data_IF_229164034420
#
_entry.id   IF_229164034420
#
_cell.length_a   1.000
_cell.length_b   1.000
_cell.length_c   1.000
_cell.angle_alpha   90.00
_cell.angle_beta   90.00
_cell.angle_gamma   90.00
#
_symmetry.space_group_name_H-M   'P 1'
#
loop_
_entity.id
_entity.type
_entity.pdbx_description
1 polymer ?
#
# COMPACT_ATOMS: atom_id res chain seq x y z
N UNK A 1 59.39 24.21 29.25
CA UNK A 1 59.01 22.64 29.87
C UNK A 1 59.41 22.50 31.38
N UNK A 2 58.22 23.26 31.88
CA UNK A 2 58.51 23.04 33.69
C UNK A 2 58.63 21.35 34.00
N UNK A 3 59.77 21.14 34.73
CA UNK A 3 59.97 19.93 35.20
C UNK A 3 59.24 19.88 36.39
N UNK A 4 57.93 18.90 36.14
CA UNK A 4 57.42 18.75 37.36
C UNK A 4 58.54 17.89 38.48
N UNK A 5 58.85 18.99 39.24
CA UNK A 5 59.42 18.46 40.61
C UNK A 5 58.67 17.19 41.42
N UNK A 6 58.47 15.74 41.48
CA UNK A 6 58.14 14.82 41.78
C UNK A 6 58.18 15.12 43.53
N UNK A 7 57.52 15.88 43.92
CA UNK A 7 57.42 15.66 45.29
C UNK A 7 57.46 14.78 46.06
N UNK A 8 57.11 13.39 45.53
CA UNK A 8 56.82 12.05 46.36
C UNK A 8 58.53 11.58 46.52
N UNK A 9 59.88 11.82 45.93
CA UNK A 9 60.94 11.38 45.47
C UNK A 9 61.35 11.91 46.81
N UNK A 10 60.91 12.83 47.51
CA UNK A 10 61.76 13.72 49.03
C UNK A 10 61.02 13.00 50.23
N UNK A 11 59.60 12.33 49.75
CA UNK A 11 59.38 11.61 50.98
C UNK A 11 58.39 12.96 51.98
N UNK A 12 58.34 14.00 51.20
CA UNK A 12 57.47 14.97 51.73
C UNK A 12 55.81 15.13 51.81
N UNK A 13 54.97 15.13 52.86
CA UNK A 13 53.60 15.17 52.28
C UNK A 13 52.75 14.16 51.48
N UNK A 14 53.54 13.11 51.24
CA UNK A 14 52.93 11.90 50.55
C UNK A 14 51.00 12.01 50.32
N UNK A 15 50.97 11.73 51.91
CA UNK A 15 49.52 11.45 52.15
C UNK A 15 48.64 12.60 51.56
N UNK A 16 49.19 13.95 51.97
CA UNK A 16 48.34 14.56 50.74
C UNK A 16 47.89 15.10 49.60
N UNK A 17 49.46 14.80 49.46
CA UNK A 17 49.56 14.97 47.59
C UNK A 17 48.59 13.95 47.31
N UNK A 18 48.65 12.66 47.70
CA UNK A 18 47.90 11.23 47.54
C UNK A 18 46.36 11.58 47.49
N UNK A 19 46.23 12.27 48.60
CA UNK A 19 44.60 12.41 48.83
C UNK A 19 44.36 13.45 47.48
N UNK A 20 44.98 14.73 47.00
CA UNK A 20 44.73 15.24 46.38
C UNK A 20 44.94 14.83 44.48
N UNK A 21 45.95 14.19 44.81
CA UNK A 21 45.76 13.15 43.72
C UNK A 21 44.58 12.29 43.00
N UNK A 22 44.07 11.48 44.12
CA UNK A 22 42.93 10.48 43.94
C UNK A 22 41.66 11.82 44.08
N UNK A 23 41.61 13.05 44.54
CA UNK A 23 40.38 13.62 44.43
C UNK A 23 40.52 14.57 42.90
N UNK A 24 41.87 14.38 42.07
CA UNK A 24 41.72 15.01 41.41
C UNK A 24 41.29 14.29 40.17
N UNK A 25 41.78 12.72 40.26
CA UNK A 25 41.65 11.59 39.33
C UNK A 25 39.65 11.21 39.23
N UNK A 26 39.31 11.37 40.84
CA UNK A 26 37.78 11.12 40.87
C UNK A 26 37.10 12.26 39.95
N UNK A 27 37.17 13.60 40.40
CA UNK A 27 37.12 14.69 39.53
C UNK A 27 36.78 14.84 37.53
N UNK A 28 38.29 14.14 37.71
CA UNK A 28 38.38 14.06 35.95
C UNK A 28 37.50 12.54 35.54
N UNK A 29 37.23 11.23 36.15
CA UNK A 29 36.16 10.30 35.78
C UNK A 29 34.74 11.09 35.65
N UNK A 30 34.16 11.67 36.89
CA UNK A 30 33.02 12.27 36.46
C UNK A 30 32.57 13.15 35.39
N UNK A 31 33.86 14.01 35.45
CA UNK A 31 34.04 15.08 33.95
C UNK A 31 33.57 14.55 32.94
N UNK A 32 34.79 13.40 32.70
CA UNK A 32 34.44 12.19 31.25
C UNK A 32 33.26 11.55 30.90
N UNK A 33 32.51 10.56 32.51
CA UNK A 33 31.36 10.56 32.05
C UNK A 33 30.54 11.47 31.76
N UNK A 34 30.44 12.76 32.12
CA UNK A 34 29.47 13.68 31.99
C UNK A 34 29.95 13.88 30.13
N UNK A 35 30.81 14.25 30.21
CA UNK A 35 31.15 14.39 28.71
C UNK A 35 30.77 13.46 28.05
N UNK A 36 30.48 12.42 28.18
CA UNK A 36 30.36 11.31 27.22
C UNK A 36 28.71 10.98 27.22
N UNK A 37 27.75 10.78 28.23
CA UNK A 37 26.58 11.40 28.48
C UNK A 37 25.99 12.38 27.44
N UNK A 38 26.83 13.53 27.48
CA UNK A 38 26.10 14.59 26.85
C UNK A 38 26.83 14.39 25.40
N UNK A 39 27.73 13.64 24.89
CA UNK A 39 27.75 12.85 23.35
C UNK A 39 26.72 12.23 23.04
N UNK A 40 26.24 11.30 23.75
CA UNK A 40 25.49 10.49 23.70
C UNK A 40 24.16 10.96 23.34
N UNK A 41 23.20 12.13 24.21
CA UNK A 41 22.32 13.01 24.36
C UNK A 41 22.60 13.50 22.66
N UNK A 42 23.32 14.04 22.59
CA UNK A 42 23.52 15.22 21.55
C UNK A 42 23.57 14.44 20.21
N UNK A 43 24.14 13.08 19.71
CA UNK A 43 23.52 12.60 18.98
C UNK A 43 22.48 11.45 18.95
N UNK A 44 21.81 11.47 20.36
CA UNK A 44 19.97 11.26 19.92
C UNK A 44 19.64 12.52 19.38
N UNK A 45 19.54 13.43 19.43
CA UNK A 45 18.86 14.81 19.37
C UNK A 45 18.79 14.61 17.48
N UNK A 46 20.40 14.36 16.79
CA UNK A 46 20.64 14.06 15.55
C UNK A 46 19.32 13.92 15.09
N UNK A 47 19.41 12.50 15.53
CA UNK A 47 18.92 11.03 14.78
C UNK A 47 17.23 11.31 15.07
N UNK A 48 17.04 11.89 16.07
CA UNK A 48 15.64 12.15 16.33
C UNK A 48 14.75 13.56 15.20
N UNK A 49 15.82 14.86 15.00
CA UNK A 49 15.76 15.04 13.87
C UNK A 49 15.77 14.50 12.68
N UNK A 50 16.63 13.97 12.18
CA UNK A 50 16.60 12.50 10.63
C UNK A 50 15.34 11.75 11.53
N UNK A 51 14.91 11.23 12.08
CA UNK A 51 13.50 10.93 12.09
C UNK A 51 12.40 11.66 11.75
N UNK A 52 12.41 12.86 12.30
CA UNK A 52 11.24 13.74 11.99
C UNK A 52 10.93 14.17 10.42
N UNK A 53 12.20 14.01 10.08
CA UNK A 53 12.57 14.23 8.50
C UNK A 53 11.59 12.86 7.40
N UNK A 54 12.49 12.14 8.12
CA UNK A 54 11.59 10.52 7.68
C UNK A 54 10.14 10.26 7.69
N UNK A 55 9.39 10.73 8.88
CA UNK A 55 8.21 10.53 9.38
C UNK A 55 7.36 11.40 8.35
N UNK A 56 7.82 13.02 7.83
CA UNK A 56 7.22 13.98 7.19
C UNK A 56 7.32 13.22 5.65
N UNK A 57 8.66 12.63 4.95
CA UNK A 57 8.54 11.92 3.88
C UNK A 57 7.74 10.95 3.63
N UNK A 58 7.35 9.99 4.42
CA UNK A 58 6.34 9.15 4.47
C UNK A 58 4.73 9.49 4.53
N UNK A 59 4.77 10.51 5.69
CA UNK A 59 3.51 11.61 5.60
C UNK A 59 2.80 11.77 4.49
N UNK A 60 3.89 12.34 3.44
CA UNK A 60 3.80 12.97 2.30
C UNK A 60 2.96 11.93 1.24
N UNK A 61 4.24 10.93 1.15
CA UNK A 61 3.99 9.55 0.45
C UNK A 61 2.16 8.88 0.24
N UNK A 62 2.35 8.59 1.72
CA UNK A 62 1.16 7.99 2.01
C UNK A 62 0.08 8.98 1.69
N UNK A 63 -0.36 10.38 2.20
CA UNK A 63 -1.01 11.31 1.35
C UNK A 63 -1.14 11.37 -0.03
N UNK A 64 -0.12 11.65 -1.13
CA UNK A 64 0.25 10.95 -2.16
C UNK A 64 -0.76 9.83 -2.74
N UNK A 65 -0.02 9.03 -2.45
CA UNK A 65 -1.11 7.63 -2.86
C UNK A 65 -2.72 7.19 -2.45
N UNK A 66 -2.95 8.42 -1.00
CA UNK A 66 -4.43 8.47 -0.81
C UNK A 66 -5.34 9.17 -1.31
N UNK A 67 -4.73 10.33 -1.68
CA UNK A 67 -4.89 11.15 -3.38
C UNK A 67 -4.96 10.67 -4.24
N UNK A 68 -4.39 9.57 -5.18
CA UNK A 68 -4.13 8.75 -6.28
C UNK A 68 -5.41 7.48 -5.79
N UNK A 69 -5.69 6.88 -4.82
CA UNK A 69 -6.91 6.23 -4.41
C UNK A 69 -8.35 6.42 -4.28
N UNK A 70 -8.26 7.36 -4.08
CA UNK A 70 -9.38 8.31 -3.91
C UNK A 70 -10.25 8.76 -5.37
N UNK A 71 -9.74 8.24 -6.57
CA UNK A 71 -10.17 8.72 -7.68
C UNK A 71 -11.01 7.72 -8.02
N UNK A 72 -12.39 8.33 -8.22
CA UNK A 72 -13.27 7.70 -8.63
C UNK A 72 -13.52 6.56 -9.88
N UNK A 73 -12.43 7.05 -10.69
CA UNK A 73 -12.74 6.63 -12.46
C UNK A 73 -12.27 5.22 -12.65
N UNK A 74 -13.15 4.77 -12.94
CA UNK A 74 -12.94 2.99 -13.53
C UNK A 74 -12.83 2.58 -14.88
N UNK A 75 -12.66 3.57 -16.16
CA UNK A 75 -12.39 3.17 -17.07
C UNK A 75 -14.08 3.68 -17.55
N UNK A 76 -14.00 3.52 -19.34
CA UNK A 76 -15.08 3.87 -19.73
C UNK A 76 -15.66 2.34 -20.57
N UNK A 77 -14.50 1.47 -20.63
CA UNK A 77 -14.87 0.33 -21.45
C UNK A 77 -13.75 -1.28 -20.29
N UNK A 78 -13.84 -2.63 -20.61
CA UNK A 78 -13.09 -3.72 -19.99
C UNK A 78 -12.30 -3.48 -20.28
N UNK A 79 -11.36 -2.78 -21.52
CA UNK A 79 -9.53 -2.82 -21.61
C UNK A 79 -9.36 -1.74 -20.30
N UNK A 80 -9.96 -0.42 -20.85
CA UNK A 80 -9.39 0.20 -19.74
C UNK A 80 -9.94 0.08 -17.74
N UNK A 81 -10.85 -0.56 -17.93
CA UNK A 81 -10.86 -0.96 -16.54
C UNK A 81 -9.81 -2.40 -16.38
N UNK A 82 -9.29 -3.10 -17.41
CA UNK A 82 -8.50 -4.04 -16.95
C UNK A 82 -6.85 -3.54 -16.84
N UNK A 83 -6.56 -1.93 -17.32
CA UNK A 83 -5.48 -1.63 -17.27
C UNK A 83 -5.22 -0.90 -16.02
N UNK A 84 -6.44 -0.10 -15.11
CA UNK A 84 -6.74 0.68 -13.98
C UNK A 84 -6.63 -0.49 -13.27
N UNK A 85 -7.49 -1.76 -12.76
CA UNK A 85 -7.70 -2.92 -12.13
C UNK A 85 -6.12 -3.21 -11.81
N UNK A 86 -4.88 -3.72 -12.67
CA UNK A 86 -3.66 -3.74 -13.38
C UNK A 86 -2.72 -3.16 -12.56
N UNK A 87 -3.09 -1.40 -12.98
CA UNK A 87 -2.37 -0.91 -12.02
C UNK A 87 -3.12 -0.26 -10.42
N UNK A 88 -3.89 -0.66 -10.10
CA UNK A 88 -4.21 -0.46 -8.79
C UNK A 88 -3.76 -1.49 -7.78
N UNK A 89 -3.90 -2.80 -7.92
CA UNK A 89 -3.03 -4.07 -7.68
C UNK A 89 -1.34 -3.39 -8.03
N UNK A 90 -0.68 -3.22 -8.05
CA UNK A 90 0.59 -3.06 -8.43
C UNK A 90 0.70 -1.35 -6.91
N UNK A 91 -0.26 -0.47 -7.30
CA UNK A 91 -0.04 0.01 -6.15
C UNK A 91 -0.22 0.04 -4.70
N UNK A 92 -1.68 -0.96 -4.52
CA UNK A 92 -1.92 -1.56 -3.24
C UNK A 92 -0.05 -2.57 -2.73
N UNK A 93 0.21 -3.57 -3.93
CA UNK A 93 1.08 -4.33 -3.45
C UNK A 93 2.40 -3.48 -2.85
N UNK A 94 2.70 -2.13 -3.52
CA UNK A 94 3.90 -1.61 -3.55
C UNK A 94 3.36 -0.59 -1.88
N UNK A 95 1.86 -0.48 -1.44
CA UNK A 95 1.15 0.30 -0.21
C UNK A 95 2.06 -0.61 0.65
N UNK A 96 1.63 -1.80 0.55
CA UNK A 96 1.38 -2.98 1.22
C UNK A 96 3.21 -3.85 1.75
N UNK A 97 3.73 -3.44 1.12
CA UNK A 97 4.88 -3.85 0.93
C UNK A 97 5.95 -2.78 1.54
N UNK A 98 6.14 -2.19 0.78
CA UNK A 98 7.10 -0.71 1.32
C UNK A 98 6.59 0.10 2.30
N UNK A 99 5.22 0.24 2.32
CA UNK A 99 4.93 1.12 3.17
C UNK A 99 5.01 0.76 4.53
N UNK A 100 4.02 -0.73 4.53
CA UNK A 100 4.40 -1.58 5.95
C UNK A 100 6.08 -1.60 6.37
N UNK A 101 6.91 -1.62 5.54
CA UNK A 101 8.99 -1.78 5.78
C UNK A 101 8.61 -0.44 6.32
N UNK A 102 8.51 0.48 6.13
CA UNK A 102 9.36 1.86 6.14
C UNK A 102 8.23 2.55 7.12
N UNK A 103 7.05 1.79 7.73
CA UNK A 103 6.27 2.15 8.89
C UNK A 103 7.14 1.36 9.79
N UNK A 104 7.19 0.33 9.71
CA UNK A 104 7.35 -0.64 11.24
C UNK A 104 9.47 -0.24 11.56
N UNK A 105 10.03 0.27 10.39
CA UNK A 105 11.23 0.67 10.39
C UNK A 105 11.57 1.96 11.68
N UNK A 106 10.27 2.99 11.00
CA UNK A 106 10.45 3.91 11.86
C UNK A 106 9.93 4.09 13.23
N UNK A 107 8.70 3.35 13.42
CA UNK A 107 7.91 2.74 14.56
C UNK A 107 9.44 2.22 15.98
N UNK A 108 9.62 1.84 15.60
CA UNK A 108 11.28 0.85 15.86
C UNK A 108 12.38 2.00 16.53
N UNK A 109 12.35 2.77 15.56
CA UNK A 109 13.30 4.01 15.86
C UNK A 109 12.92 5.31 16.69
N UNK A 110 11.81 5.25 16.66
CA UNK A 110 11.34 6.05 17.18
C UNK A 110 11.10 5.74 18.86
N UNK A 111 10.77 4.77 18.90
CA UNK A 111 10.31 3.62 20.34
C UNK A 111 12.01 3.99 21.30
N UNK A 112 13.07 3.75 20.05
CA UNK A 112 14.50 3.70 20.92
C UNK A 112 14.96 5.22 21.11
N UNK A 113 14.80 6.40 20.35
CA UNK A 113 14.73 7.47 20.55
C UNK A 113 14.19 8.35 21.72
N UNK A 114 12.89 8.06 21.63
CA UNK A 114 11.75 8.23 22.78
C UNK A 114 12.04 8.07 24.03
N UNK A 115 12.91 7.00 24.56
CA UNK A 115 13.49 6.38 25.29
C UNK A 115 14.96 7.26 25.66
N UNK A 116 15.56 7.79 24.74
CA UNK A 116 16.85 8.15 25.21
C UNK A 116 17.11 9.83 25.48
N UNK A 117 15.90 10.31 24.47
CA UNK A 117 15.25 11.80 24.51
C UNK A 117 13.59 12.25 25.09
N UNK A 118 13.55 11.90 26.25
CA UNK A 118 11.80 11.70 27.21
C UNK A 118 11.49 13.27 26.43
N UNK A 119 11.86 14.64 27.20
CA UNK A 119 11.53 15.44 26.59
C UNK A 119 11.02 15.83 25.04
N UNK A 120 11.07 14.71 24.41
CA UNK A 120 10.77 14.89 22.56
C UNK A 120 9.93 13.62 22.80
N UNK A 121 9.23 12.75 23.73
CA UNK A 121 8.33 11.77 23.68
C UNK A 121 7.14 11.59 22.88
N UNK A 122 6.67 12.83 23.52
CA UNK A 122 5.10 13.38 23.41
C UNK A 122 5.34 13.83 21.79
N UNK A 123 6.09 14.47 21.27
CA UNK A 123 6.29 15.18 19.90
C UNK A 123 6.00 13.47 18.89
N UNK A 124 7.03 12.60 19.45
CA UNK A 124 7.32 10.89 18.72
C UNK A 124 5.93 10.55 18.79
N UNK A 125 5.22 10.37 20.18
CA UNK A 125 4.03 9.72 20.20
C UNK A 125 2.71 10.45 19.42
N UNK A 126 2.78 11.69 19.01
CA UNK A 126 1.90 12.09 18.10
C UNK A 126 2.39 11.55 17.08
N UNK A 127 3.57 11.64 16.01
CA UNK A 127 4.14 11.44 15.12
C UNK A 127 3.50 10.16 14.47
N UNK A 128 3.58 9.37 15.56
CA UNK A 128 3.14 7.75 15.48
C UNK A 128 1.63 7.74 15.46
N UNK A 129 0.69 8.50 15.84
CA UNK A 129 -0.38 8.57 15.82
C UNK A 129 -0.99 9.15 14.32
N UNK A 130 -0.35 10.17 13.95
CA UNK A 130 -0.67 10.70 12.58
C UNK A 130 -0.71 9.96 11.57
N UNK A 131 0.64 8.96 11.41
CA UNK A 131 1.15 7.69 10.87
C UNK A 131 0.01 6.51 11.18
N UNK A 132 -0.15 6.11 11.83
CA UNK A 132 -1.53 4.95 11.77
C UNK A 132 -2.83 5.72 11.29
N UNK A 133 -3.25 6.82 11.85
CA UNK A 133 -4.40 7.60 11.28
C UNK A 133 -4.53 7.41 9.72
N UNK A 134 -3.16 7.99 9.03
CA UNK A 134 -3.09 7.81 7.60
C UNK A 134 -2.93 6.37 7.18
N UNK A 135 -2.32 5.34 7.71
CA UNK A 135 -2.08 4.32 7.38
C UNK A 135 -3.75 3.51 7.53
N UNK A 136 -4.44 3.83 8.52
CA UNK A 136 -5.77 3.57 8.71
C UNK A 136 -6.66 3.61 7.34
N UNK A 137 -6.30 4.84 6.88
CA UNK A 137 -7.07 5.52 5.82
C UNK A 137 -6.93 5.01 4.68
N UNK A 138 -5.65 5.22 4.37
CA UNK A 138 -4.91 4.65 3.01
C UNK A 138 -6.00 3.27 2.36
N UNK A 139 -6.02 2.36 3.95
CA UNK A 139 -6.58 1.10 3.85
C UNK A 139 -7.86 0.79 3.27
N UNK A 140 -8.54 1.85 3.96
CA UNK A 140 -9.93 2.17 3.84
C UNK A 140 -9.93 2.64 2.07
N UNK A 141 -9.08 3.62 1.65
CA UNK A 141 -9.13 4.03 -0.06
C UNK A 141 -9.26 2.43 -0.49
N UNK A 142 -8.23 1.95 -0.27
CA UNK A 142 -8.04 0.62 -1.00
C UNK A 142 -8.59 -0.02 -1.05
N UNK A 143 -10.05 -0.26 0.17
CA UNK A 143 -10.65 -1.26 0.51
C UNK A 143 -12.44 -0.55 -0.18
N UNK A 144 -12.34 0.21 -0.68
CA UNK A 144 -13.38 1.37 -1.34
C UNK A 144 -12.97 1.14 -2.94
N UNK A 145 -11.66 1.52 -3.27
CA UNK A 145 -11.47 1.35 -4.68
C UNK A 145 -11.13 -0.03 -5.28
N UNK A 146 -11.15 -1.15 -4.28
CA UNK A 146 -11.16 -2.49 -4.85
C UNK A 146 -12.66 -2.47 -5.34
N UNK A 147 -13.42 -2.54 -4.47
CA UNK A 147 -15.33 -2.35 -4.43
C UNK A 147 -15.77 -2.09 -6.23
N UNK A 148 -15.26 -0.41 -5.77
CA UNK A 148 -16.10 0.17 -7.28
C UNK A 148 -14.75 -0.46 -8.23
N UNK A 149 -13.82 -0.73 -8.57
CA UNK A 149 -13.51 -1.66 -9.38
C UNK A 149 -14.06 -2.71 -9.88
N UNK A 150 -14.28 -3.45 -9.16
CA UNK A 150 -15.01 -4.81 -8.65
C UNK A 150 -16.00 -4.61 -9.70
N UNK A 151 -17.24 -3.99 -8.63
CA UNK A 151 -18.42 -3.97 -9.49
C UNK A 151 -18.51 -3.28 -11.23
N UNK A 152 -17.45 -2.19 -11.41
CA UNK A 152 -17.39 -1.65 -12.70
C UNK A 152 -17.07 -2.99 -13.62
N UNK A 153 -16.12 -3.79 -12.76
CA UNK A 153 -15.49 -5.01 -13.84
C UNK A 153 -16.91 -6.14 -14.30
N UNK A 154 -17.73 -6.45 -13.38
CA UNK A 154 -18.91 -6.88 -13.42
C UNK A 154 -19.89 -6.32 -14.71
N UNK A 155 -19.90 -4.67 -14.57
CA UNK A 155 -21.02 -4.11 -15.50
C UNK A 155 -20.37 -4.54 -16.68
N UNK A 156 -19.02 -4.41 -17.11
CA UNK A 156 -18.17 -3.92 -18.15
C UNK A 156 -18.12 -5.98 -18.83
N UNK A 157 -18.07 -6.56 -17.81
CA UNK A 157 -18.25 -8.25 -18.98
C UNK A 157 -19.56 -8.57 -19.31
N UNK A 158 -20.85 -7.78 -18.43
CA UNK A 158 -21.92 -8.27 -18.66
C UNK A 158 -21.98 -7.54 -19.99
N UNK A 159 -21.92 -6.23 -20.59
CA UNK A 159 -22.14 -5.27 -21.35
C UNK A 159 -21.75 -5.93 -22.49
N UNK A 160 -20.16 -6.57 -22.44
CA UNK A 160 -19.63 -7.10 -23.44
C UNK A 160 -20.36 -8.52 -23.95
N UNK A 161 -20.83 -9.34 -22.93
CA UNK A 161 -21.38 -10.37 -23.17
C UNK A 161 -22.48 -10.28 -23.55
N UNK A 162 -23.32 -9.20 -23.64
CA UNK A 162 -24.63 -9.08 -24.07
C UNK A 162 -24.23 -8.51 -25.33
N UNK A 163 -23.81 -7.70 -25.69
CA UNK A 163 -23.38 -7.44 -27.31
C UNK A 163 -23.02 -8.31 -28.27
N UNK A 164 -22.06 -9.31 -27.65
CA UNK A 164 -22.09 -10.61 -27.95
C UNK A 164 -23.28 -11.58 -28.79
N UNK A 165 -24.25 -11.57 -27.56
CA UNK A 165 -25.45 -12.35 -27.62
C UNK A 165 -26.19 -11.50 -28.79
N UNK A 166 -26.34 -10.44 -28.73
CA UNK A 166 -26.87 -9.37 -29.26
C UNK A 166 -26.63 -9.43 -30.98
N UNK A 167 -25.64 -9.62 -31.02
CA UNK A 167 -25.12 -9.91 -32.48
C UNK A 167 -25.55 -11.17 -32.88
N UNK A 168 -25.34 -12.58 -31.77
CA UNK A 168 -25.81 -13.34 -32.33
C UNK A 168 -27.12 -13.71 -32.61
N UNK A 169 -27.78 -12.95 -31.89
CA UNK A 169 -29.90 -12.72 -32.37
C UNK A 169 -29.83 -12.34 -33.53
N UNK A 170 -28.94 -10.72 -33.77
CA UNK A 170 -29.07 -10.21 -34.88
C UNK A 170 -28.53 -11.34 -36.11
N UNK A 171 -27.50 -12.04 -35.91
CA UNK A 171 -27.42 -12.99 -37.00
C UNK A 171 -27.89 -14.69 -37.62
N UNK A 172 -28.81 -14.92 -36.34
CA UNK A 172 -29.55 -15.71 -36.61
C UNK A 172 -31.08 -14.73 -37.65
N UNK A 173 -31.27 -13.71 -36.78
CA UNK A 173 -32.61 -12.99 -38.05
C UNK A 173 -32.15 -12.73 -39.30
N UNK A 174 -31.00 -12.40 -39.43
CA UNK A 174 -30.53 -12.89 -41.09
C UNK A 174 -31.02 -13.67 -41.60
N UNK A 175 -30.31 -15.25 -40.93
CA UNK A 175 -30.05 -16.17 -41.84
C UNK A 175 -31.63 -17.06 -41.31
N UNK A 176 -32.56 -16.60 -40.76
CA UNK A 176 -33.67 -17.57 -40.92
C UNK A 176 -34.44 -17.60 -42.59
N UNK A 177 -34.73 -18.80 -42.44
CA UNK A 177 -35.14 -19.19 -44.22
C UNK A 177 -36.60 -18.60 -43.88
N UNK A 178 -36.75 -18.36 -45.40
CA UNK A 178 -38.09 -17.54 -45.88
C UNK A 178 -38.54 -17.71 -47.31
N UNK A 179 -38.01 -18.86 -47.43
CA UNK A 179 -38.78 -19.74 -48.69
C UNK A 179 -39.81 -20.74 -48.39
N UNK A 180 -40.80 -20.64 -49.09
CA UNK A 180 -41.90 -22.09 -48.79
C UNK A 180 -41.33 -23.29 -49.78
N UNK A 181 -40.80 -23.18 -50.88
CA UNK A 181 -40.71 -24.41 -51.60
C UNK A 181 -41.90 -24.13 -52.39
N UNK A 182 -40.99 -25.08 -53.99
CA UNK A 182 -42.15 -24.67 -54.70
C UNK A 182 -43.26 -26.19 -55.48
N UNK A 183 -42.22 -27.14 -54.94
CA UNK A 183 -42.48 -28.57 -54.85
C UNK A 183 -42.81 -29.24 -53.80
N UNK A 184 -43.29 -30.50 -53.37
CA UNK A 184 -43.74 -31.27 -52.18
C UNK A 184 -41.84 -31.26 -51.73
N UNK A 185 -40.84 -31.80 -52.52
CA UNK A 185 -39.63 -32.11 -52.09
C UNK A 185 -38.88 -31.22 -51.44
N UNK A 186 -38.91 -30.02 -52.20
CA UNK A 186 -38.37 -28.73 -51.38
C UNK A 186 -39.08 -27.93 -50.41
N UNK A 187 -40.32 -28.35 -50.17
CA UNK A 187 -41.12 -28.17 -49.00
C UNK A 187 -40.74 -28.61 -47.96
N UNK A 188 -40.64 -30.41 -48.29
CA UNK A 188 -39.85 -31.33 -46.97
C UNK A 188 -38.68 -30.82 -46.51
N UNK A 189 -37.73 -30.23 -47.67
CA UNK A 189 -36.20 -29.66 -47.36
C UNK A 189 -36.33 -28.69 -46.29
N UNK A 190 -37.18 -28.05 -46.99
CA UNK A 190 -36.89 -26.27 -45.87
C UNK A 190 -38.14 -26.97 -44.20
N UNK A 191 -38.62 -27.82 -44.48
CA UNK A 191 -39.15 -28.50 -42.91
C UNK A 191 -38.17 -28.43 -42.22
N UNK A 192 -37.30 -29.56 -42.55
CA UNK A 192 -36.06 -29.80 -41.96
C UNK A 192 -34.76 -28.54 -42.08
N UNK A 193 -34.43 -27.99 -42.85
CA UNK A 193 -34.06 -26.75 -42.44
C UNK A 193 -34.37 -26.24 -41.16
N UNK A 194 -35.74 -25.79 -41.13
CA UNK A 194 -36.74 -25.17 -40.00
C UNK A 194 -36.17 -25.57 -39.14
N UNK A 195 -36.67 -27.07 -38.78
CA UNK A 195 -36.26 -27.93 -37.31
C UNK A 195 -35.00 -27.69 -36.94
N UNK A 196 -34.15 -27.63 -37.81
CA UNK A 196 -32.33 -27.73 -37.21
C UNK A 196 -32.28 -25.86 -36.58
N UNK A 197 -32.83 -25.20 -37.32
CA UNK A 197 -33.01 -24.00 -37.26
C UNK A 197 -33.64 -23.81 -35.26
N UNK A 198 -34.92 -24.17 -35.63
CA UNK A 198 -35.55 -24.36 -34.23
C UNK A 198 -34.53 -24.48 -33.08
N UNK A 199 -34.00 -26.10 -33.03
CA UNK A 199 -32.75 -26.83 -32.11
C UNK A 199 -31.91 -25.14 -32.08
N UNK A 200 -31.25 -24.79 -32.69
CA UNK A 200 -30.14 -23.76 -32.92
C UNK A 200 -30.48 -22.64 -31.86
N UNK A 201 -31.79 -22.04 -31.94
CA UNK A 201 -32.69 -20.97 -31.42
C UNK A 201 -33.09 -21.52 -29.99
N UNK A 202 -33.25 -22.53 -29.87
CA UNK A 202 -33.69 -23.12 -28.37
C UNK A 202 -32.09 -22.79 -27.58
N UNK A 203 -31.06 -23.82 -27.93
CA UNK A 203 -30.07 -23.51 -27.64
C UNK A 203 -29.63 -21.98 -27.17
N UNK A 204 -29.32 -21.38 -27.66
CA UNK A 204 -28.92 -19.75 -27.86
C UNK A 204 -29.90 -19.45 -27.40
N UNK A 205 -31.02 -19.76 -26.72
CA UNK A 205 -32.44 -19.27 -25.80
C UNK A 205 -31.69 -19.19 -24.20
N UNK A 206 -31.16 -20.70 -24.69
CA UNK A 206 -30.58 -21.15 -22.83
C UNK A 206 -29.69 -21.15 -22.82
N UNK A 207 -28.38 -20.31 -23.34
CA UNK A 207 -27.51 -19.35 -23.14
C UNK A 207 -27.75 -17.99 -22.59
N UNK A 208 -28.58 -17.80 -23.42
CA UNK A 208 -28.98 -16.29 -22.97
C UNK A 208 -29.81 -16.44 -21.58
N UNK A 209 -30.42 -17.50 -21.09
CA UNK A 209 -31.08 -17.10 -19.82
C UNK A 209 -29.92 -17.55 -18.58
N UNK A 210 -28.86 -18.76 -18.90
CA UNK A 210 -27.70 -18.72 -18.30
C UNK A 210 -27.10 -17.73 -18.06
N UNK A 211 -26.67 -16.99 -19.15
CA UNK A 211 -25.85 -15.63 -19.28
C UNK A 211 -26.42 -14.72 -18.54
N UNK A 212 -27.67 -14.36 -18.68
CA UNK A 212 -28.40 -13.33 -17.91
C UNK A 212 -28.75 -13.58 -16.90
N UNK A 213 -29.20 -15.00 -15.99
CA UNK A 213 -29.17 -15.53 -14.44
C UNK A 213 -28.06 -15.66 -13.96
N UNK A 214 -27.03 -15.51 -14.26
CA UNK A 214 -25.71 -15.84 -13.48
C UNK A 214 -24.97 -14.65 -13.04
N UNK A 215 -25.76 -13.24 -13.18
CA UNK A 215 -25.22 -12.03 -12.59
C UNK A 215 -25.74 -11.30 -11.40
N UNK A 216 -26.04 -12.23 -10.94
CA UNK A 216 -26.86 -12.16 -9.57
C UNK A 216 -26.46 -12.54 -8.51
#
# INVERSE_FOLDING_TARGET
KNKCINLKDFGIFEEEIAGRESKIEEQANVLEERARLSAEHANALVNLHNLEEEQQELEHWLEQKSKNLSQDDCGANLEQWEKLKTKFNGERQQIRTLGQERLEKWENEANILSKKVPEHAREVLQGQNRLHTLWELINEYIEQREASLAQAGLLYRFLRDSEELEERVREKELTLPKDLGRDAKQSYGLILKHEVFENELAQLKEEIEVKILMDD
#
